data_IF_534298624672
#
_entry.id   IF_534298624672
#
_cell.length_a   1.000
_cell.length_b   1.000
_cell.length_c   1.000
_cell.angle_alpha   90.00
_cell.angle_beta   90.00
_cell.angle_gamma   90.00
#
_symmetry.space_group_name_H-M   'P 1'
#
loop_
_entity.id
_entity.type
_entity.pdbx_description
1 polymer ?
2 polymer ?
3 polymer ?
4 water ?
#
loop_
_entity_poly.entity_id
_entity_poly.type
_entity_poly.pdbx_seq_one_letter_code
_entity_poly.pdbx_strand_id
1 'polydeoxyribonucleotide' '(DC)(DC)(DG)(DC)(DA)(DC)(DA)(DC)(DC)(DC)(DA)(DC)(DA)(DC)(DA)(DC)(DC)(DA)(DG)' ?
2 'polydeoxyribonucleotide' '(DC)(DC)(DT)(DG)(DG)(DT)(DG)(DT)(DG)(DT)(DG)(DG)(DG)(DT)(DG)(DT)(DG)(DC)(DG)' ?
#
# COMPACT_ATOMS: atom_id res chain seq x y z
N UNK E 8 -9.03 -50.58 10.68
CA UNK E 8 -10.17 -50.10 11.47
C UNK E 8 -10.16 -50.56 12.92
N UNK E 9 -10.59 -49.68 13.82
CA UNK E 9 -10.64 -49.97 15.24
C UNK E 9 -11.92 -49.39 15.85
N UNK E 10 -12.45 -50.10 16.85
CA UNK E 10 -13.65 -49.67 17.53
C UNK E 10 -13.36 -48.65 18.62
N UNK E 11 -14.33 -47.78 18.87
CA UNK E 11 -14.22 -46.76 19.90
C UNK E 11 -14.69 -47.37 21.20
N UNK E 12 -13.82 -47.28 22.19
CA UNK E 12 -14.09 -47.81 23.53
C UNK E 12 -14.83 -46.72 24.31
N UNK E 13 -15.52 -47.08 25.38
CA UNK E 13 -16.24 -46.08 26.18
C UNK E 13 -15.25 -45.06 26.75
N UNK E 14 -14.07 -45.54 27.11
CA UNK E 14 -13.04 -44.70 27.69
C UNK E 14 -12.63 -43.60 26.70
N UNK E 15 -12.39 -43.99 25.45
CA UNK E 15 -12.01 -43.05 24.39
C UNK E 15 -13.13 -42.02 24.10
N UNK E 16 -14.36 -42.50 24.02
CA UNK E 16 -15.53 -41.63 23.81
C UNK E 16 -15.61 -40.57 24.90
N UNK E 17 -15.42 -41.00 26.15
CA UNK E 17 -15.47 -40.06 27.27
C UNK E 17 -14.29 -39.11 27.20
N UNK E 18 -13.18 -39.56 26.64
CA UNK E 18 -12.02 -38.66 26.50
C UNK E 18 -12.32 -37.58 25.44
N UNK E 19 -12.82 -38.01 24.28
CA UNK E 19 -13.19 -37.10 23.19
C UNK E 19 -14.20 -36.06 23.72
N UNK E 20 -15.23 -36.52 24.43
CA UNK E 20 -16.24 -35.61 25.01
C UNK E 20 -15.64 -34.58 25.95
N UNK E 21 -14.75 -35.02 26.82
CA UNK E 21 -14.09 -34.15 27.79
C UNK E 21 -13.30 -33.08 27.07
N UNK E 22 -12.57 -33.48 26.03
CA UNK E 22 -11.76 -32.54 25.28
C UNK E 22 -12.60 -31.45 24.57
N UNK E 23 -13.76 -31.84 24.04
CA UNK E 23 -14.63 -30.89 23.36
C UNK E 23 -15.25 -29.93 24.35
N UNK E 24 -15.58 -30.41 25.54
CA UNK E 24 -16.15 -29.54 26.58
C UNK E 24 -15.13 -28.53 27.06
N UNK E 25 -13.86 -28.92 27.12
CA UNK E 25 -12.80 -27.99 27.54
C UNK E 25 -12.27 -27.15 26.40
N UNK E 26 -12.81 -27.35 25.19
CA UNK E 26 -12.42 -26.57 24.00
C UNK E 26 -13.66 -26.37 23.13
N UNK E 27 -14.80 -25.98 23.75
CA UNK E 27 -16.06 -25.77 23.03
C UNK E 27 -16.08 -24.92 21.75
N UNK E 28 -15.25 -23.88 21.66
CA UNK E 28 -15.23 -23.02 20.48
C UNK E 28 -14.65 -23.74 19.27
N UNK E 29 -13.95 -24.84 19.54
CA UNK E 29 -13.34 -25.62 18.48
C UNK E 29 -14.13 -26.89 18.14
N UNK E 30 -15.29 -27.07 18.77
CA UNK E 30 -16.15 -28.22 18.53
C UNK E 30 -16.44 -28.55 17.06
N UNK E 31 -16.53 -27.54 16.20
CA UNK E 31 -16.82 -27.80 14.79
C UNK E 31 -15.62 -27.73 13.84
N UNK E 32 -14.42 -27.69 14.40
CA UNK E 32 -13.21 -27.68 13.61
C UNK E 32 -12.91 -29.13 13.23
N UNK E 33 -11.78 -29.31 12.56
CA UNK E 33 -11.29 -30.61 12.15
C UNK E 33 -10.01 -30.73 12.94
N UNK E 34 -9.28 -29.62 13.07
CA UNK E 34 -8.03 -29.61 13.81
C UNK E 34 -8.13 -30.06 15.24
N UNK E 35 -9.26 -29.80 15.89
CA UNK E 35 -9.40 -30.23 17.27
C UNK E 35 -9.30 -31.74 17.31
N UNK E 36 -10.00 -32.38 16.39
CA UNK E 36 -10.04 -33.82 16.30
C UNK E 36 -8.75 -34.48 15.81
N UNK E 37 -8.01 -33.77 14.99
CA UNK E 37 -6.74 -34.23 14.52
C UNK E 37 -5.79 -34.24 15.71
N UNK E 38 -5.93 -33.27 16.61
CA UNK E 38 -5.09 -33.20 17.78
C UNK E 38 -5.45 -34.30 18.74
N UNK E 39 -6.73 -34.56 18.85
CA UNK E 39 -7.17 -35.63 19.72
C UNK E 39 -6.52 -36.94 19.26
N UNK E 40 -6.44 -37.15 17.95
CA UNK E 40 -5.83 -38.39 17.45
C UNK E 40 -4.43 -38.65 17.97
N UNK E 41 -3.76 -37.61 18.45
CA UNK E 41 -2.43 -37.75 19.03
C UNK E 41 -2.41 -38.56 20.33
N UNK E 42 -3.53 -38.55 21.04
CA UNK E 42 -3.68 -39.23 22.32
C UNK E 42 -4.37 -40.56 22.19
N UNK E 43 -5.14 -40.72 21.12
CA UNK E 43 -5.85 -41.97 20.84
C UNK E 43 -5.47 -42.39 19.41
N UNK E 44 -4.20 -42.76 19.19
CA UNK E 44 -3.60 -43.19 17.94
C UNK E 44 -4.30 -44.26 17.13
N UNK E 45 -5.11 -45.09 17.78
CA UNK E 45 -5.84 -46.11 17.05
C UNK E 45 -6.84 -45.45 16.09
N UNK E 46 -7.09 -44.16 16.27
CA UNK E 46 -8.05 -43.44 15.44
C UNK E 46 -7.44 -42.23 14.74
N UNK E 47 -8.22 -41.61 13.85
CA UNK E 47 -7.75 -40.44 13.13
C UNK E 47 -8.71 -39.26 13.34
N UNK E 48 -8.25 -38.05 13.01
CA UNK E 48 -9.07 -36.87 13.14
C UNK E 48 -10.41 -37.07 12.50
N UNK E 49 -10.41 -37.68 11.30
CA UNK E 49 -11.63 -37.98 10.56
C UNK E 49 -12.58 -38.91 11.34
N UNK E 50 -12.07 -39.98 11.92
CA UNK E 50 -12.94 -40.92 12.64
C UNK E 50 -13.40 -40.36 13.96
N UNK E 51 -12.53 -39.60 14.59
CA UNK E 51 -12.85 -38.95 15.87
C UNK E 51 -13.93 -37.88 15.67
N UNK E 52 -13.79 -37.07 14.63
CA UNK E 52 -14.78 -36.02 14.38
C UNK E 52 -16.13 -36.63 14.09
N UNK E 53 -16.14 -37.60 13.18
CA UNK E 53 -17.37 -38.29 12.79
C UNK E 53 -17.97 -38.98 14.01
N UNK E 54 -17.13 -39.69 14.76
CA UNK E 54 -17.59 -40.38 15.95
C UNK E 54 -18.26 -39.36 16.85
N UNK E 55 -17.60 -38.24 17.08
CA UNK E 55 -18.17 -37.22 17.92
C UNK E 55 -19.47 -36.70 17.32
N UNK E 56 -19.38 -36.06 16.16
CA UNK E 56 -20.52 -35.49 15.44
C UNK E 56 -21.76 -36.34 15.42
N UNK E 57 -21.64 -37.53 14.86
CA UNK E 57 -22.76 -38.45 14.71
C UNK E 57 -23.15 -39.30 15.93
N UNK E 58 -22.18 -39.67 16.77
CA UNK E 58 -22.50 -40.52 17.92
C UNK E 58 -22.40 -39.85 19.28
N UNK E 59 -21.27 -39.21 19.53
CA UNK E 59 -21.05 -38.56 20.82
C UNK E 59 -21.77 -37.26 21.12
N UNK E 60 -22.12 -36.48 20.11
CA UNK E 60 -22.79 -35.19 20.32
C UNK E 60 -24.08 -35.27 21.14
N UNK E 61 -24.84 -36.34 20.95
CA UNK E 61 -26.08 -36.53 21.69
C UNK E 61 -25.82 -36.73 23.19
N UNK E 62 -24.55 -36.88 23.56
CA UNK E 62 -24.12 -37.06 24.94
C UNK E 62 -23.32 -35.87 25.49
N UNK E 63 -23.12 -34.82 24.69
CA UNK E 63 -22.34 -33.68 25.18
C UNK E 63 -22.95 -33.21 26.49
N UNK E 64 -24.23 -32.85 26.45
CA UNK E 64 -25.00 -32.38 27.60
C UNK E 64 -24.58 -31.01 28.08
N UNK E 65 -23.28 -30.75 28.12
CA UNK E 65 -22.78 -29.49 28.60
C UNK E 65 -21.36 -29.36 28.16
N UNK E 66 -20.86 -28.12 28.21
CA UNK E 66 -19.48 -27.80 27.90
C UNK E 66 -19.05 -26.93 29.08
N UNK E 67 -17.80 -26.50 29.09
CA UNK E 67 -17.33 -25.66 30.16
C UNK E 67 -17.22 -24.26 29.54
N UNK E 68 -17.55 -23.23 30.31
CA UNK E 68 -17.50 -21.90 29.75
C UNK E 68 -16.09 -21.38 29.67
N UNK E 69 -15.84 -20.60 28.61
CA UNK E 69 -14.55 -19.99 28.37
C UNK E 69 -14.74 -18.47 28.36
N UNK E 70 -13.67 -17.73 28.60
CA UNK E 70 -13.70 -16.26 28.62
C UNK E 70 -13.46 -15.67 27.22
N UNK E 71 -13.40 -14.34 27.13
CA UNK E 71 -13.17 -13.68 25.84
C UNK E 71 -11.78 -13.90 25.23
N UNK E 72 -10.83 -14.41 26.01
CA UNK E 72 -9.48 -14.68 25.51
C UNK E 72 -9.38 -16.12 25.03
N UNK E 73 -10.54 -16.78 24.91
CA UNK E 73 -10.59 -18.17 24.47
C UNK E 73 -10.18 -19.20 25.52
N UNK E 74 -9.85 -18.73 26.72
CA UNK E 74 -9.44 -19.59 27.82
C UNK E 74 -10.60 -20.07 28.72
N UNK E 75 -10.40 -21.18 29.41
CA UNK E 75 -11.44 -21.71 30.26
C UNK E 75 -11.60 -20.82 31.51
N UNK E 76 -12.81 -20.75 32.04
CA UNK E 76 -13.05 -19.97 33.24
C UNK E 76 -12.79 -20.87 34.44
N UNK E 77 -11.90 -20.43 35.32
CA UNK E 77 -11.58 -21.20 36.51
C UNK E 77 -11.81 -20.37 37.75
N UNK E 78 -12.26 -21.01 38.83
CA UNK E 78 -12.51 -20.32 40.09
C UNK E 78 -11.29 -20.29 41.01
N UNK E 79 -11.54 -19.91 42.27
CA UNK E 79 -10.54 -19.79 43.32
C UNK E 79 -9.62 -21.01 43.45
N UNK E 80 -10.23 -22.20 43.44
CA UNK E 80 -9.50 -23.45 43.60
C UNK E 80 -9.11 -24.11 42.28
N UNK E 81 -9.50 -23.52 41.16
CA UNK E 81 -9.18 -24.11 39.87
C UNK E 81 -10.27 -24.98 39.24
N UNK E 82 -11.49 -24.89 39.75
CA UNK E 82 -12.62 -25.66 39.21
C UNK E 82 -13.22 -24.94 38.00
N UNK E 83 -13.83 -25.72 37.10
CA UNK E 83 -14.44 -25.17 35.89
C UNK E 83 -15.95 -24.92 36.05
N UNK E 84 -16.57 -24.21 35.11
CA UNK E 84 -17.99 -23.91 35.15
C UNK E 84 -18.76 -24.51 33.96
N UNK E 85 -19.71 -25.41 34.26
CA UNK E 85 -20.54 -26.08 33.25
C UNK E 85 -21.56 -25.14 32.61
N UNK E 86 -21.93 -25.41 31.36
CA UNK E 86 -22.90 -24.57 30.66
C UNK E 86 -23.53 -25.29 29.47
N UNK E 87 -24.83 -25.05 29.25
CA UNK E 87 -25.55 -25.64 28.13
C UNK E 87 -25.63 -24.62 27.01
N UNK E 88 -24.91 -23.52 27.21
CA UNK E 88 -24.85 -22.43 26.26
C UNK E 88 -23.51 -22.45 25.54
N UNK E 89 -23.53 -22.90 24.29
CA UNK E 89 -22.34 -22.99 23.47
C UNK E 89 -21.76 -21.61 23.18
N UNK E 90 -20.42 -21.47 23.29
CA UNK E 90 -19.82 -20.17 23.00
C UNK E 90 -19.79 -19.94 21.50
N UNK E 91 -19.37 -18.73 21.08
CA UNK E 91 -19.35 -18.57 19.63
C UNK E 91 -18.24 -19.43 18.99
N UNK E 92 -18.52 -20.01 17.83
CA UNK E 92 -17.51 -20.83 17.16
C UNK E 92 -16.50 -19.90 16.49
N UNK E 93 -15.65 -20.47 15.65
CA UNK E 93 -14.59 -19.74 14.96
C UNK E 93 -15.05 -18.79 13.83
N UNK E 94 -16.08 -19.21 13.12
CA UNK E 94 -16.61 -18.45 12.01
C UNK E 94 -18.08 -18.16 12.27
N UNK E 95 -18.49 -16.93 11.98
CA UNK E 95 -19.89 -16.52 12.15
C UNK E 95 -20.49 -16.33 10.75
N UNK E 96 -21.69 -16.85 10.53
CA UNK E 96 -22.36 -16.72 9.24
C UNK E 96 -22.97 -15.32 9.06
N UNK E 97 -23.16 -14.91 7.80
CA UNK E 97 -23.75 -13.62 7.51
C UNK E 97 -25.28 -13.76 7.44
N UNK E 98 -25.97 -12.77 8.00
CA UNK E 98 -27.42 -12.81 7.98
C UNK E 98 -27.93 -11.86 6.93
N UNK E 99 -29.19 -12.03 6.54
CA UNK E 99 -29.81 -11.15 5.54
C UNK E 99 -29.77 -9.70 6.04
N UNK E 100 -29.99 -9.51 7.33
CA UNK E 100 -29.98 -8.19 7.93
C UNK E 100 -28.62 -7.57 7.73
N UNK E 101 -27.59 -8.36 7.98
CA UNK E 101 -26.22 -7.91 7.85
C UNK E 101 -25.93 -7.52 6.40
N UNK E 102 -26.29 -8.39 5.47
CA UNK E 102 -26.07 -8.10 4.06
C UNK E 102 -26.71 -6.76 3.63
N UNK E 103 -27.95 -6.53 4.08
CA UNK E 103 -28.69 -5.30 3.80
C UNK E 103 -28.01 -4.09 4.45
N UNK E 104 -27.68 -4.22 5.75
CA UNK E 104 -26.98 -3.16 6.48
C UNK E 104 -25.69 -2.75 5.76
N UNK E 105 -24.97 -3.72 5.21
CA UNK E 105 -23.72 -3.47 4.49
C UNK E 105 -23.97 -2.77 3.15
N UNK E 106 -24.89 -3.35 2.37
CA UNK E 106 -25.25 -2.82 1.05
C UNK E 106 -25.71 -1.36 1.13
N UNK E 107 -26.58 -1.09 2.11
CA UNK E 107 -27.09 0.26 2.34
C UNK E 107 -25.96 1.22 2.71
N UNK E 108 -25.08 0.80 3.62
CA UNK E 108 -23.96 1.62 4.04
C UNK E 108 -23.12 2.00 2.83
N UNK E 109 -22.84 1.03 1.97
CA UNK E 109 -22.06 1.26 0.75
C UNK E 109 -22.79 2.20 -0.21
N UNK E 110 -24.10 1.99 -0.38
CA UNK E 110 -24.92 2.83 -1.25
C UNK E 110 -24.85 4.29 -0.79
N UNK E 111 -25.04 4.50 0.52
CA UNK E 111 -24.97 5.83 1.12
C UNK E 111 -23.59 6.44 0.87
N UNK E 112 -22.56 5.63 1.02
CA UNK E 112 -21.22 6.08 0.77
C UNK E 112 -21.11 6.61 -0.66
N UNK E 113 -21.49 5.79 -1.64
CA UNK E 113 -21.43 6.19 -3.05
C UNK E 113 -22.29 7.43 -3.33
N UNK E 114 -23.44 7.51 -2.68
CA UNK E 114 -24.33 8.65 -2.85
C UNK E 114 -23.64 9.94 -2.40
N UNK E 115 -23.05 9.92 -1.22
CA UNK E 115 -22.34 11.08 -0.70
C UNK E 115 -21.20 11.45 -1.62
N UNK E 116 -20.49 10.44 -2.10
CA UNK E 116 -19.39 10.61 -3.01
C UNK E 116 -19.80 11.32 -4.28
N UNK E 117 -20.81 10.75 -4.94
CA UNK E 117 -21.30 11.29 -6.20
C UNK E 117 -22.10 12.58 -6.16
N UNK E 118 -22.94 12.74 -5.15
CA UNK E 118 -23.80 13.91 -5.07
C UNK E 118 -23.54 14.92 -3.97
N UNK E 119 -22.62 14.61 -3.06
CA UNK E 119 -22.28 15.55 -1.98
C UNK E 119 -23.54 16.03 -1.30
N UNK E 120 -24.46 15.11 -1.11
CA UNK E 120 -25.73 15.38 -0.47
C UNK E 120 -26.03 14.28 0.52
N UNK E 121 -26.58 14.67 1.66
CA UNK E 121 -26.94 13.71 2.69
C UNK E 121 -28.18 12.94 2.24
N UNK E 122 -28.10 11.60 2.24
CA UNK E 122 -29.22 10.73 1.83
C UNK E 122 -30.45 10.82 2.74
N UNK E 123 -30.23 11.11 4.02
CA UNK E 123 -31.32 11.19 4.99
C UNK E 123 -32.20 12.44 4.89
N UNK E 124 -31.59 13.61 4.72
CA UNK E 124 -32.37 14.84 4.65
C UNK E 124 -32.25 15.53 3.31
N UNK E 125 -31.02 15.70 2.84
CA UNK E 125 -30.81 16.37 1.59
C UNK E 125 -29.90 17.54 1.84
N UNK E 126 -29.37 17.63 3.06
CA UNK E 126 -28.46 18.70 3.42
C UNK E 126 -27.28 18.64 2.45
N UNK E 127 -26.68 19.79 2.17
CA UNK E 127 -25.55 19.87 1.27
C UNK E 127 -24.29 19.54 2.04
N UNK E 128 -23.54 18.58 1.52
CA UNK E 128 -22.31 18.19 2.16
C UNK E 128 -21.16 19.06 1.70
N UNK E 129 -21.46 20.14 0.97
CA UNK E 129 -20.42 21.05 0.49
C UNK E 129 -20.02 22.00 1.62
N UNK E 161 -31.59 5.93 -5.59
CA UNK E 161 -30.87 5.74 -6.85
C UNK E 161 -30.40 4.29 -7.10
N UNK E 162 -29.48 4.11 -8.05
CA UNK E 162 -28.98 2.80 -8.47
C UNK E 162 -27.48 2.91 -8.80
N UNK E 163 -26.86 1.85 -9.29
CA UNK E 163 -25.40 1.90 -9.65
C UNK E 163 -24.87 0.64 -10.36
N UNK E 164 -23.58 0.61 -10.62
CA UNK E 164 -22.87 -0.48 -11.27
C UNK E 164 -21.40 -0.22 -11.26
N UNK E 165 -20.94 0.31 -10.13
CA UNK E 165 -19.55 0.68 -9.88
C UNK E 165 -19.04 -0.06 -8.66
N UNK E 166 -17.76 -0.39 -8.65
CA UNK E 166 -17.16 -1.12 -7.53
C UNK E 166 -16.74 -0.21 -6.38
N UNK E 167 -16.09 0.90 -6.69
CA UNK E 167 -15.66 1.80 -5.65
C UNK E 167 -15.38 3.18 -6.23
N UNK E 168 -14.34 3.89 -5.76
CA UNK E 168 -13.43 3.41 -4.71
C UNK E 168 -14.13 3.41 -3.35
N UNK E 169 -13.64 2.60 -2.44
CA UNK E 169 -14.23 2.52 -1.12
C UNK E 169 -13.52 3.57 -0.28
N UNK E 170 -14.31 4.34 0.46
CA UNK E 170 -13.80 5.38 1.32
C UNK E 170 -12.81 4.83 2.31
N UNK E 171 -11.88 5.71 2.68
CA UNK E 171 -10.83 5.43 3.65
C UNK E 171 -11.46 4.95 4.97
N UNK E 172 -10.97 3.81 5.45
CA UNK E 172 -11.45 3.21 6.70
C UNK E 172 -12.94 2.88 6.78
N UNK E 173 -13.57 2.65 5.64
CA UNK E 173 -14.98 2.32 5.56
C UNK E 173 -15.27 1.01 6.28
N UNK E 174 -14.47 0.01 5.97
CA UNK E 174 -14.67 -1.30 6.57
C UNK E 174 -14.22 -1.34 8.01
N UNK E 175 -13.20 -0.56 8.36
CA UNK E 175 -12.73 -0.50 9.73
C UNK E 175 -13.84 0.08 10.58
N UNK E 176 -14.45 1.16 10.12
CA UNK E 176 -15.54 1.72 10.88
C UNK E 176 -16.82 0.93 10.78
N UNK E 177 -17.06 0.23 9.67
CA UNK E 177 -18.25 -0.59 9.56
C UNK E 177 -18.14 -1.67 10.63
N UNK E 178 -16.97 -2.31 10.73
CA UNK E 178 -16.71 -3.36 11.73
C UNK E 178 -16.90 -2.91 13.19
N UNK E 179 -16.43 -1.69 13.50
CA UNK E 179 -16.58 -1.14 14.85
C UNK E 179 -18.06 -0.97 15.21
N UNK E 180 -18.83 -0.41 14.28
CA UNK E 180 -20.26 -0.19 14.50
C UNK E 180 -21.10 -1.48 14.42
N UNK E 181 -20.59 -2.51 13.74
CA UNK E 181 -21.25 -3.81 13.59
C UNK E 181 -20.19 -4.90 13.80
N UNK E 182 -19.78 -5.11 15.05
CA UNK E 182 -18.75 -6.08 15.40
C UNK E 182 -19.09 -7.59 15.40
N UNK E 183 -20.13 -8.00 14.69
CA UNK E 183 -20.47 -9.41 14.59
C UNK E 183 -19.44 -10.04 13.63
N UNK E 184 -18.77 -9.20 12.83
CA UNK E 184 -17.75 -9.64 11.87
C UNK E 184 -16.61 -8.65 11.91
N UNK E 185 -15.40 -9.10 11.56
CA UNK E 185 -14.22 -8.25 11.56
C UNK E 185 -14.18 -7.40 10.28
N UNK E 186 -13.26 -6.45 10.23
CA UNK E 186 -13.09 -5.60 9.05
C UNK E 186 -12.82 -6.47 7.80
N UNK E 187 -11.98 -7.50 7.97
CA UNK E 187 -11.66 -8.42 6.88
C UNK E 187 -12.87 -9.19 6.38
N UNK E 188 -13.68 -9.66 7.31
CA UNK E 188 -14.86 -10.42 6.92
C UNK E 188 -15.83 -9.56 6.13
N UNK E 189 -16.08 -8.35 6.60
CA UNK E 189 -17.01 -7.45 5.94
C UNK E 189 -16.52 -7.08 4.55
N UNK E 190 -15.23 -6.80 4.44
CA UNK E 190 -14.67 -6.44 3.16
C UNK E 190 -14.79 -7.55 2.15
N UNK E 191 -14.48 -8.78 2.56
CA UNK E 191 -14.59 -9.89 1.63
C UNK E 191 -16.04 -10.17 1.27
N UNK E 192 -16.93 -10.01 2.24
CA UNK E 192 -18.34 -10.20 1.99
C UNK E 192 -18.80 -9.21 0.92
N UNK E 193 -18.23 -8.00 0.95
CA UNK E 193 -18.57 -6.96 -0.02
C UNK E 193 -17.99 -7.31 -1.39
N UNK E 194 -16.72 -7.73 -1.42
CA UNK E 194 -16.06 -8.06 -2.68
C UNK E 194 -16.60 -9.27 -3.38
N UNK E 195 -16.69 -10.37 -2.64
CA UNK E 195 -17.12 -11.65 -3.18
C UNK E 195 -18.61 -11.88 -3.33
N UNK E 196 -19.42 -11.28 -2.47
CA UNK E 196 -20.86 -11.47 -2.54
C UNK E 196 -21.64 -10.27 -3.00
N UNK E 197 -21.50 -9.16 -2.29
CA UNK E 197 -22.22 -7.94 -2.67
C UNK E 197 -21.91 -7.49 -4.10
N UNK E 198 -20.64 -7.28 -4.42
CA UNK E 198 -20.26 -6.85 -5.76
C UNK E 198 -20.67 -7.86 -6.81
N UNK E 199 -20.71 -9.13 -6.41
CA UNK E 199 -21.09 -10.24 -7.29
C UNK E 199 -22.59 -10.27 -7.62
N UNK E 200 -23.41 -10.17 -6.59
CA UNK E 200 -24.86 -10.18 -6.71
C UNK E 200 -25.38 -8.83 -7.22
N UNK E 201 -24.70 -7.76 -6.82
CA UNK E 201 -25.07 -6.42 -7.21
C UNK E 201 -25.73 -5.71 -6.05
N UNK E 202 -25.21 -4.54 -5.70
CA UNK E 202 -25.75 -3.77 -4.57
C UNK E 202 -27.24 -3.45 -4.70
N UNK E 203 -27.63 -2.90 -5.85
CA UNK E 203 -29.02 -2.54 -6.07
C UNK E 203 -29.90 -3.76 -6.06
N UNK E 204 -29.46 -4.81 -6.73
CA UNK E 204 -30.21 -6.04 -6.81
C UNK E 204 -30.50 -6.57 -5.42
N UNK E 205 -29.47 -6.64 -4.57
CA UNK E 205 -29.72 -7.13 -3.22
C UNK E 205 -30.65 -6.23 -2.41
N UNK E 206 -30.53 -4.92 -2.58
CA UNK E 206 -31.39 -3.98 -1.85
C UNK E 206 -32.85 -4.13 -2.27
N UNK E 207 -33.10 -4.23 -3.58
CA UNK E 207 -34.47 -4.40 -4.08
C UNK E 207 -35.02 -5.72 -3.54
N UNK E 208 -34.22 -6.79 -3.63
CA UNK E 208 -34.59 -8.12 -3.12
C UNK E 208 -34.96 -8.12 -1.63
N UNK E 209 -34.05 -7.68 -0.78
CA UNK E 209 -34.30 -7.64 0.67
C UNK E 209 -35.56 -6.84 1.00
N UNK E 210 -35.63 -5.60 0.51
CA UNK E 210 -36.78 -4.73 0.75
C UNK E 210 -38.08 -5.30 0.22
N UNK E 211 -38.00 -6.03 -0.90
CA UNK E 211 -39.18 -6.64 -1.51
C UNK E 211 -39.83 -7.76 -0.72
N UNK E 212 -39.55 -7.85 0.58
CA UNK E 212 -40.14 -8.87 1.45
C UNK E 212 -40.97 -8.20 2.54
N UNK E 220 -32.50 -16.02 2.55
CA UNK E 220 -32.35 -14.57 2.48
C UNK E 220 -30.91 -14.05 2.27
N UNK E 221 -29.93 -14.49 3.11
CA UNK E 221 -28.58 -13.94 2.81
C UNK E 221 -28.00 -14.41 1.48
N UNK E 222 -27.09 -13.61 0.92
CA UNK E 222 -26.46 -13.96 -0.34
C UNK E 222 -25.74 -15.27 -0.10
N UNK E 223 -25.68 -16.10 -1.13
CA UNK E 223 -25.05 -17.39 -0.98
C UNK E 223 -24.57 -17.96 -2.31
N UNK E 224 -23.62 -18.88 -2.20
CA UNK E 224 -23.02 -19.56 -3.33
C UNK E 224 -22.57 -18.66 -4.46
N UNK E 225 -21.75 -17.67 -4.14
CA UNK E 225 -21.23 -16.76 -5.14
C UNK E 225 -19.71 -16.87 -5.28
N UNK E 226 -19.08 -17.78 -4.57
CA UNK E 226 -17.62 -17.93 -4.66
C UNK E 226 -17.18 -18.39 -6.05
N UNK E 235 -4.31 -30.18 -1.56
CA UNK E 235 -5.18 -31.23 -1.00
C UNK E 235 -6.51 -30.72 -0.44
N UNK E 236 -7.59 -31.47 -0.66
CA UNK E 236 -8.90 -31.08 -0.14
C UNK E 236 -8.80 -30.90 1.37
N UNK E 237 -9.23 -29.72 1.87
CA UNK E 237 -9.21 -29.41 3.30
C UNK E 237 -10.23 -30.24 4.05
N UNK E 238 -10.07 -30.31 5.36
CA UNK E 238 -11.01 -31.05 6.17
C UNK E 238 -10.88 -32.55 5.95
N UNK E 239 -9.66 -32.97 5.67
CA UNK E 239 -9.39 -34.37 5.44
C UNK E 239 -8.16 -34.71 6.25
N UNK E 240 -8.35 -34.91 7.55
CA UNK E 240 -7.24 -35.24 8.43
C UNK E 240 -7.21 -36.76 8.62
N UNK E 241 -6.63 -37.45 7.63
CA UNK E 241 -6.52 -38.91 7.60
C UNK E 241 -5.24 -39.47 8.28
N UNK E 242 -5.04 -40.79 8.20
CA UNK E 242 -3.87 -41.41 8.82
C UNK E 242 -2.51 -40.92 8.29
N UNK F 8 27.53 44.50 8.36
CA UNK F 8 27.93 43.95 7.06
C UNK F 8 29.45 43.88 6.85
N UNK F 9 29.99 42.68 6.98
CA UNK F 9 31.42 42.43 6.81
C UNK F 9 31.85 42.24 5.35
N UNK F 10 33.02 42.75 5.02
CA UNK F 10 33.58 42.63 3.67
C UNK F 10 34.26 41.26 3.58
N UNK F 11 34.23 40.65 2.39
CA UNK F 11 34.89 39.37 2.21
C UNK F 11 36.37 39.61 1.95
N UNK F 12 37.21 39.01 2.79
CA UNK F 12 38.65 39.12 2.66
C UNK F 12 39.10 38.09 1.61
N UNK F 13 40.32 38.22 1.09
CA UNK F 13 40.78 37.25 0.12
C UNK F 13 40.90 35.85 0.74
N UNK F 14 41.19 35.78 2.03
CA UNK F 14 41.35 34.50 2.76
C UNK F 14 40.03 33.75 2.86
N UNK F 15 38.95 34.50 3.07
CA UNK F 15 37.62 33.93 3.16
C UNK F 15 37.21 33.43 1.77
N UNK F 16 37.52 34.20 0.74
CA UNK F 16 37.22 33.85 -0.66
C UNK F 16 37.86 32.55 -1.09
N UNK F 17 39.14 32.38 -0.74
CA UNK F 17 39.91 31.16 -1.06
C UNK F 17 39.40 29.97 -0.30
N UNK F 18 39.00 30.22 0.93
CA UNK F 18 38.44 29.18 1.78
C UNK F 18 37.14 28.68 1.16
N UNK F 19 36.26 29.60 0.77
CA UNK F 19 34.97 29.27 0.16
C UNK F 19 35.22 28.45 -1.10
N UNK F 20 36.13 28.92 -1.94
CA UNK F 20 36.49 28.24 -3.16
C UNK F 20 36.99 26.83 -2.86
N UNK F 21 37.92 26.69 -1.94
CA UNK F 21 38.44 25.37 -1.59
C UNK F 21 37.34 24.43 -1.09
N UNK F 22 36.39 24.96 -0.34
CA UNK F 22 35.32 24.12 0.17
C UNK F 22 34.41 23.63 -0.95
N UNK F 23 34.09 24.51 -1.89
CA UNK F 23 33.23 24.19 -3.03
C UNK F 23 33.94 23.20 -3.95
N UNK F 24 35.24 23.36 -4.11
CA UNK F 24 36.03 22.44 -4.95
C UNK F 24 35.98 21.04 -4.36
N UNK F 25 36.00 20.95 -3.04
CA UNK F 25 35.98 19.67 -2.36
C UNK F 25 34.60 19.06 -2.19
N UNK F 26 33.58 19.84 -2.52
CA UNK F 26 32.20 19.39 -2.43
C UNK F 26 31.50 19.88 -3.68
N UNK F 27 32.09 19.63 -4.86
CA UNK F 27 31.53 20.04 -6.15
C UNK F 27 30.06 19.67 -6.43
N UNK F 28 29.60 18.51 -5.98
CA UNK F 28 28.21 18.12 -6.22
C UNK F 28 27.24 19.03 -5.46
N UNK F 29 27.78 19.80 -4.53
CA UNK F 29 26.98 20.67 -3.69
C UNK F 29 27.13 22.15 -4.00
N UNK F 30 27.70 22.44 -5.15
CA UNK F 30 27.92 23.80 -5.56
C UNK F 30 26.68 24.70 -5.61
N UNK F 31 25.52 24.16 -5.98
CA UNK F 31 24.30 24.97 -6.06
C UNK F 31 23.28 24.78 -4.95
N UNK F 32 23.71 24.15 -3.86
CA UNK F 32 22.85 23.99 -2.71
C UNK F 32 22.94 25.33 -1.95
N UNK F 33 22.20 25.42 -0.85
CA UNK F 33 22.25 26.60 0.00
C UNK F 33 22.91 26.10 1.25
N UNK F 34 22.69 24.82 1.55
CA UNK F 34 23.26 24.22 2.74
C UNK F 34 24.77 24.22 2.81
N UNK F 35 25.44 24.13 1.67
CA UNK F 35 26.89 24.09 1.70
C UNK F 35 27.45 25.40 2.24
N UNK F 36 26.87 26.50 1.80
CA UNK F 36 27.31 27.83 2.22
C UNK F 36 26.95 28.10 3.67
N UNK F 37 25.85 27.53 4.12
CA UNK F 37 25.47 27.65 5.52
C UNK F 37 26.49 26.89 6.35
N UNK F 38 26.95 25.73 5.87
CA UNK F 38 27.97 24.98 6.57
C UNK F 38 29.26 25.77 6.59
N UNK F 39 29.57 26.44 5.49
CA UNK F 39 30.79 27.24 5.40
C UNK F 39 30.77 28.36 6.46
N UNK F 40 29.59 28.88 6.76
CA UNK F 40 29.48 29.96 7.74
C UNK F 40 29.94 29.59 9.14
N UNK F 41 30.09 28.30 9.38
CA UNK F 41 30.55 27.84 10.68
C UNK F 41 31.98 28.29 10.87
N UNK F 42 32.69 28.37 9.75
CA UNK F 42 34.10 28.74 9.68
C UNK F 42 34.34 30.22 9.43
N UNK F 43 33.42 30.87 8.74
CA UNK F 43 33.52 32.31 8.47
C UNK F 43 32.21 32.90 9.02
N UNK F 44 32.04 32.88 10.36
CA UNK F 44 30.89 33.37 11.10
C UNK F 44 30.51 34.86 10.89
N UNK F 45 31.44 35.62 10.31
CA UNK F 45 31.20 37.03 10.05
C UNK F 45 30.16 37.18 8.93
N UNK F 46 29.90 36.09 8.22
CA UNK F 46 28.96 36.09 7.12
C UNK F 46 27.91 35.02 7.34
N UNK F 47 26.91 35.03 6.46
CA UNK F 47 25.81 34.08 6.55
C UNK F 47 25.85 33.13 5.35
N UNK F 48 25.03 32.09 5.42
CA UNK F 48 24.92 31.16 4.32
C UNK F 48 24.59 31.95 3.09
N UNK F 49 23.65 32.88 3.22
CA UNK F 49 23.22 33.74 2.12
C UNK F 49 24.34 34.55 1.48
N UNK F 50 25.05 35.35 2.27
CA UNK F 50 26.12 36.16 1.72
C UNK F 50 27.26 35.34 1.13
N UNK F 51 27.64 34.27 1.83
CA UNK F 51 28.71 33.41 1.34
C UNK F 51 28.29 32.82 -0.02
N UNK F 52 27.03 32.40 -0.13
CA UNK F 52 26.50 31.81 -1.36
C UNK F 52 26.50 32.79 -2.51
N UNK F 53 26.07 34.01 -2.22
CA UNK F 53 26.03 35.07 -3.21
C UNK F 53 27.44 35.46 -3.60
N UNK F 54 28.31 35.52 -2.61
CA UNK F 54 29.70 35.86 -2.85
C UNK F 54 30.27 34.83 -3.85
N UNK F 55 30.04 33.55 -3.59
CA UNK F 55 30.54 32.54 -4.50
C UNK F 55 29.93 32.68 -5.90
N UNK F 56 28.61 32.73 -5.98
CA UNK F 56 27.96 32.82 -7.28
C UNK F 56 28.36 33.99 -8.14
N UNK F 57 28.33 35.19 -7.59
CA UNK F 57 28.63 36.38 -8.37
C UNK F 57 30.10 36.73 -8.60
N UNK F 58 30.96 36.43 -7.63
CA UNK F 58 32.34 36.81 -7.77
C UNK F 58 33.35 35.69 -7.86
N UNK F 59 33.21 34.69 -7.00
CA UNK F 59 34.16 33.59 -6.98
C UNK F 59 34.02 32.50 -8.03
N UNK F 60 32.82 32.21 -8.49
CA UNK F 60 32.65 31.18 -9.52
C UNK F 60 33.46 31.51 -10.78
N UNK F 61 33.73 32.79 -10.99
CA UNK F 61 34.51 33.25 -12.14
C UNK F 61 35.94 32.75 -12.06
N UNK F 62 36.45 32.59 -10.85
CA UNK F 62 37.81 32.10 -10.68
C UNK F 62 37.92 30.69 -10.03
N UNK F 63 36.84 29.89 -10.19
CA UNK F 63 36.80 28.51 -9.67
C UNK F 63 37.96 27.73 -10.31
N UNK F 64 38.01 27.75 -11.64
CA UNK F 64 39.05 27.09 -12.43
C UNK F 64 39.01 25.58 -12.41
N UNK F 65 38.80 24.99 -11.25
CA UNK F 65 38.77 23.55 -11.12
C UNK F 65 38.12 23.12 -9.81
N UNK F 66 37.75 21.85 -9.75
CA UNK F 66 37.18 21.20 -8.57
C UNK F 66 37.93 19.88 -8.44
N UNK F 67 37.73 19.17 -7.34
CA UNK F 67 38.39 17.88 -7.15
C UNK F 67 37.32 16.86 -7.51
N UNK F 68 37.68 15.80 -8.22
CA UNK F 68 36.67 14.84 -8.59
C UNK F 68 36.21 13.90 -7.49
N UNK F 69 34.96 13.49 -7.57
CA UNK F 69 34.40 12.57 -6.58
C UNK F 69 33.93 11.33 -7.34
N UNK F 70 33.78 10.23 -6.63
CA UNK F 70 33.37 8.97 -7.20
C UNK F 70 31.86 8.76 -7.06
N UNK F 71 31.38 7.60 -7.51
CA UNK F 71 29.96 7.25 -7.45
C UNK F 71 29.43 7.14 -6.02
N UNK F 72 30.32 6.94 -5.06
CA UNK F 72 29.94 6.85 -3.66
C UNK F 72 30.01 8.24 -3.03
N UNK F 73 30.20 9.26 -3.87
CA UNK F 73 30.26 10.64 -3.41
C UNK F 73 31.50 11.09 -2.65
N UNK F 74 32.52 10.24 -2.58
CA UNK F 74 33.75 10.58 -1.88
C UNK F 74 34.82 11.13 -2.84
N UNK F 75 35.71 11.97 -2.32
CA UNK F 75 36.75 12.56 -3.15
C UNK F 75 37.71 11.49 -3.67
N UNK F 76 38.09 11.60 -4.94
CA UNK F 76 39.00 10.64 -5.56
C UNK F 76 40.44 11.05 -5.27
N UNK F 77 41.21 10.11 -4.73
CA UNK F 77 42.61 10.36 -4.42
C UNK F 77 43.47 9.37 -5.20
N UNK F 78 44.66 9.81 -5.62
CA UNK F 78 45.55 8.90 -6.34
C UNK F 78 46.45 8.09 -5.37
N UNK F 79 47.58 7.58 -5.86
CA UNK F 79 48.51 6.76 -5.05
C UNK F 79 49.18 7.40 -3.84
N UNK F 80 49.41 8.71 -3.90
CA UNK F 80 50.02 9.43 -2.79
C UNK F 80 48.95 10.15 -1.97
N UNK F 81 47.69 9.93 -2.34
CA UNK F 81 46.57 10.56 -1.64
C UNK F 81 46.24 11.96 -2.12
N UNK F 82 46.77 12.34 -3.28
CA UNK F 82 46.51 13.66 -3.86
C UNK F 82 45.11 13.64 -4.42
N UNK F 83 44.39 14.73 -4.24
CA UNK F 83 43.06 14.86 -4.78
C UNK F 83 43.27 15.08 -6.26
N UNK F 84 42.24 14.80 -7.06
CA UNK F 84 42.36 14.97 -8.48
C UNK F 84 41.61 16.21 -8.98
N UNK F 85 42.38 17.15 -9.51
CA UNK F 85 41.83 18.40 -10.03
C UNK F 85 41.25 18.21 -11.44
N UNK F 86 40.06 18.77 -11.66
CA UNK F 86 39.38 18.64 -12.95
C UNK F 86 38.48 19.84 -13.21
N UNK F 87 38.29 20.17 -14.48
CA UNK F 87 37.43 21.27 -14.90
C UNK F 87 36.07 20.68 -15.22
N UNK F 88 35.99 19.37 -15.12
CA UNK F 88 34.77 18.63 -15.38
C UNK F 88 33.86 18.65 -14.14
N UNK F 89 32.82 19.47 -14.19
CA UNK F 89 31.85 19.59 -13.08
C UNK F 89 30.98 18.37 -13.04
N UNK F 90 30.91 17.72 -11.88
CA UNK F 90 30.07 16.53 -11.78
C UNK F 90 28.58 16.87 -11.71
N UNK F 91 27.72 15.85 -11.72
CA UNK F 91 26.33 16.27 -11.63
C UNK F 91 26.02 16.82 -10.22
N UNK F 92 25.03 17.69 -10.15
CA UNK F 92 24.65 18.25 -8.87
C UNK F 92 23.72 17.26 -8.18
N UNK F 93 22.81 17.75 -7.37
CA UNK F 93 21.90 16.89 -6.63
C UNK F 93 20.62 16.54 -7.40
N UNK F 94 20.14 17.49 -8.19
CA UNK F 94 18.94 17.31 -8.98
C UNK F 94 19.29 17.56 -10.43
N UNK F 95 18.58 16.88 -11.33
CA UNK F 95 18.78 17.00 -12.78
C UNK F 95 17.49 17.45 -13.43
N UNK F 96 17.60 18.31 -14.43
CA UNK F 96 16.43 18.81 -15.13
C UNK F 96 15.93 17.83 -16.18
N UNK F 97 14.70 18.06 -16.64
CA UNK F 97 14.05 17.22 -17.64
C UNK F 97 14.13 17.88 -19.02
N UNK F 98 14.66 17.15 -19.99
CA UNK F 98 14.77 17.65 -21.36
C UNK F 98 13.51 17.19 -22.06
N UNK F 99 13.25 17.77 -23.24
CA UNK F 99 12.06 17.42 -24.02
C UNK F 99 12.14 15.96 -24.46
N UNK F 100 13.34 15.50 -24.77
CA UNK F 100 13.52 14.11 -25.17
C UNK F 100 13.07 13.18 -24.05
N UNK F 101 13.36 13.56 -22.81
CA UNK F 101 12.96 12.76 -21.65
C UNK F 101 11.45 12.76 -21.47
N UNK F 102 10.83 13.94 -21.58
CA UNK F 102 9.39 14.02 -21.44
C UNK F 102 8.69 13.29 -22.59
N UNK F 103 9.21 13.42 -23.80
CA UNK F 103 8.66 12.73 -24.95
C UNK F 103 8.80 11.20 -24.77
N UNK F 104 9.98 10.71 -24.42
CA UNK F 104 10.19 9.27 -24.20
C UNK F 104 9.16 8.74 -23.20
N UNK F 105 8.87 9.53 -22.18
CA UNK F 105 7.89 9.16 -21.15
C UNK F 105 6.48 9.20 -21.74
N UNK F 106 6.20 10.22 -22.54
CA UNK F 106 4.90 10.36 -23.17
C UNK F 106 4.61 9.17 -24.09
N UNK F 107 5.54 8.89 -25.00
CA UNK F 107 5.41 7.75 -25.91
C UNK F 107 5.30 6.46 -25.11
N UNK F 108 6.22 6.22 -24.19
CA UNK F 108 6.22 5.01 -23.36
C UNK F 108 4.95 4.75 -22.59
N UNK F 109 4.34 5.81 -22.05
CA UNK F 109 3.09 5.67 -21.32
C UNK F 109 1.95 5.35 -22.32
N UNK F 110 2.03 5.92 -23.51
CA UNK F 110 1.02 5.67 -24.53
C UNK F 110 1.10 4.23 -25.02
N UNK F 111 2.31 3.73 -25.25
CA UNK F 111 2.47 2.34 -25.70
C UNK F 111 1.86 1.41 -24.64
N UNK F 112 1.99 1.78 -23.37
CA UNK F 112 1.45 1.00 -22.28
C UNK F 112 -0.09 1.01 -22.34
N UNK F 113 -0.69 2.20 -22.44
CA UNK F 113 -2.15 2.34 -22.51
C UNK F 113 -2.72 1.60 -23.74
N UNK F 114 -2.07 1.80 -24.89
CA UNK F 114 -2.45 1.16 -26.15
C UNK F 114 -2.51 -0.36 -25.94
N UNK F 115 -1.48 -0.91 -25.31
CA UNK F 115 -1.41 -2.35 -25.04
C UNK F 115 -2.54 -2.90 -24.19
N UNK F 116 -2.83 -2.22 -23.07
CA UNK F 116 -3.90 -2.64 -22.17
C UNK F 116 -5.28 -2.51 -22.84
N UNK F 117 -5.42 -1.50 -23.70
CA UNK F 117 -6.67 -1.26 -24.39
C UNK F 117 -6.97 -2.15 -25.57
N UNK F 118 -6.01 -2.23 -26.48
CA UNK F 118 -6.18 -2.99 -27.69
C UNK F 118 -5.52 -4.37 -27.72
N UNK F 119 -4.66 -4.65 -26.75
CA UNK F 119 -3.99 -5.94 -26.69
C UNK F 119 -3.27 -6.21 -28.01
N UNK F 120 -2.81 -5.14 -28.64
CA UNK F 120 -2.10 -5.22 -29.91
C UNK F 120 -0.77 -4.50 -29.75
N UNK F 121 0.21 -4.89 -30.57
CA UNK F 121 1.54 -4.32 -30.55
C UNK F 121 1.56 -2.99 -31.28
N UNK F 122 1.98 -1.89 -30.60
CA UNK F 122 2.04 -0.55 -31.20
C UNK F 122 2.96 -0.50 -32.41
N UNK F 123 4.10 -1.16 -32.29
CA UNK F 123 5.09 -1.19 -33.34
C UNK F 123 4.66 -1.94 -34.61
N UNK F 124 4.10 -3.14 -34.47
CA UNK F 124 3.74 -3.93 -35.64
C UNK F 124 2.29 -4.32 -35.87
N UNK F 125 1.55 -4.53 -34.80
CA UNK F 125 0.16 -4.95 -34.97
C UNK F 125 -0.02 -6.36 -34.50
N UNK F 126 1.08 -7.04 -34.19
CA UNK F 126 1.05 -8.42 -33.68
C UNK F 126 0.07 -8.49 -32.51
N UNK F 127 -0.54 -9.65 -32.30
CA UNK F 127 -1.47 -9.80 -31.20
C UNK F 127 -0.78 -10.28 -29.94
N UNK F 128 -1.17 -9.69 -28.82
CA UNK F 128 -0.60 -10.02 -27.53
C UNK F 128 -1.49 -11.03 -26.77
N UNK F 129 -2.21 -11.86 -27.52
CA UNK F 129 -3.10 -12.87 -26.94
C UNK F 129 -2.39 -14.23 -26.94
N UNK F 161 -3.36 6.69 -32.15
CA UNK F 161 -4.61 6.93 -31.40
C UNK F 161 -4.47 8.08 -30.38
N UNK F 162 -5.42 8.22 -29.46
CA UNK F 162 -5.39 9.31 -28.47
C UNK F 162 -6.11 8.90 -27.15
N UNK F 163 -5.98 9.69 -26.08
CA UNK F 163 -6.61 9.37 -24.78
C UNK F 163 -6.94 10.56 -23.88
N UNK F 164 -7.57 10.24 -22.75
CA UNK F 164 -7.96 11.19 -21.72
C UNK F 164 -8.17 10.37 -20.46
N UNK F 165 -7.18 9.56 -20.11
CA UNK F 165 -7.24 8.70 -18.94
C UNK F 165 -5.95 8.71 -18.14
N UNK F 166 -6.08 8.60 -16.83
CA UNK F 166 -4.95 8.63 -15.91
C UNK F 166 -4.13 7.33 -15.77
N UNK F 167 -4.75 6.17 -16.00
CA UNK F 167 -4.04 4.91 -15.89
C UNK F 167 -4.97 3.71 -15.79
N UNK F 168 -4.69 2.74 -14.88
CA UNK F 168 -3.57 2.70 -13.93
C UNK F 168 -2.27 2.44 -14.65
N UNK F 169 -1.18 2.63 -13.94
CA UNK F 169 0.12 2.39 -14.54
C UNK F 169 0.54 0.97 -14.17
N UNK F 170 1.00 0.24 -15.18
CA UNK F 170 1.44 -1.13 -15.02
C UNK F 170 2.38 -1.33 -13.84
N UNK F 171 2.46 -2.57 -13.39
CA UNK F 171 3.30 -2.95 -12.28
C UNK F 171 4.78 -2.69 -12.63
N UNK F 172 5.46 -1.97 -11.73
CA UNK F 172 6.89 -1.62 -11.86
C UNK F 172 7.27 -0.81 -13.11
N UNK F 173 6.28 -0.14 -13.70
CA UNK F 173 6.48 0.66 -14.91
C UNK F 173 7.59 1.70 -14.74
N UNK F 174 7.56 2.44 -13.63
CA UNK F 174 8.55 3.48 -13.39
C UNK F 174 9.88 2.94 -12.94
N UNK F 175 9.87 1.75 -12.34
CA UNK F 175 11.09 1.11 -11.88
C UNK F 175 11.91 0.79 -13.11
N UNK F 176 11.25 0.16 -14.06
CA UNK F 176 11.88 -0.24 -15.31
C UNK F 176 12.19 0.92 -16.24
N UNK F 177 11.30 1.89 -16.29
CA UNK F 177 11.55 3.07 -17.09
C UNK F 177 12.83 3.72 -16.56
N UNK F 178 12.96 3.85 -15.23
CA UNK F 178 14.15 4.44 -14.61
C UNK F 178 15.40 3.60 -14.88
N UNK F 179 15.21 2.29 -15.03
CA UNK F 179 16.30 1.39 -15.30
C UNK F 179 16.79 1.61 -16.72
N UNK F 180 15.87 1.63 -17.68
CA UNK F 180 16.23 1.84 -19.09
C UNK F 180 16.60 3.29 -19.43
N UNK F 181 16.23 4.23 -18.56
CA UNK F 181 16.52 5.65 -18.74
C UNK F 181 16.88 6.22 -17.36
N UNK F 182 18.08 5.83 -16.88
CA UNK F 182 18.59 6.19 -15.56
C UNK F 182 19.12 7.61 -15.32
N UNK F 183 18.77 8.56 -16.18
CA UNK F 183 19.19 9.94 -15.97
C UNK F 183 18.44 10.45 -14.74
N UNK F 184 17.30 9.82 -14.45
CA UNK F 184 16.43 10.17 -13.33
C UNK F 184 16.04 8.88 -12.58
N UNK F 185 15.66 8.99 -11.31
CA UNK F 185 15.26 7.86 -10.50
C UNK F 185 13.81 7.45 -10.81
N UNK F 186 13.40 6.33 -10.23
CA UNK F 186 12.02 5.87 -10.37
C UNK F 186 11.09 6.95 -9.84
N UNK F 187 11.45 7.53 -8.69
CA UNK F 187 10.64 8.58 -8.05
C UNK F 187 10.56 9.84 -8.88
N UNK F 188 11.68 10.23 -9.47
CA UNK F 188 11.67 11.44 -10.28
C UNK F 188 10.78 11.26 -11.51
N UNK F 189 10.85 10.08 -12.14
CA UNK F 189 10.01 9.85 -13.32
C UNK F 189 8.51 9.83 -12.99
N UNK F 190 8.15 9.22 -11.87
CA UNK F 190 6.75 9.15 -11.51
C UNK F 190 6.12 10.51 -11.27
N UNK F 191 6.79 11.36 -10.51
CA UNK F 191 6.24 12.67 -10.22
C UNK F 191 6.13 13.51 -11.47
N UNK F 192 7.11 13.40 -12.37
CA UNK F 192 7.10 14.13 -13.62
C UNK F 192 5.88 13.73 -14.43
N UNK F 193 5.44 12.50 -14.24
CA UNK F 193 4.27 11.99 -14.95
C UNK F 193 3.04 12.55 -14.28
N UNK F 194 2.93 12.31 -12.97
CA UNK F 194 1.79 12.79 -12.21
C UNK F 194 1.53 14.27 -12.24
N UNK F 195 2.60 15.05 -12.10
CA UNK F 195 2.48 16.49 -12.02
C UNK F 195 2.67 17.25 -13.32
N UNK F 196 3.40 16.68 -14.26
CA UNK F 196 3.64 17.35 -15.54
C UNK F 196 2.96 16.70 -16.74
N UNK F 197 3.29 15.45 -17.03
CA UNK F 197 2.68 14.76 -18.17
C UNK F 197 1.15 14.74 -18.08
N UNK F 198 0.61 14.46 -16.89
CA UNK F 198 -0.84 14.41 -16.74
C UNK F 198 -1.52 15.75 -16.68
N UNK F 199 -0.77 16.81 -16.39
CA UNK F 199 -1.36 18.13 -16.33
C UNK F 199 -1.35 18.78 -17.71
N UNK F 200 -0.36 18.44 -18.52
CA UNK F 200 -0.27 18.97 -19.88
C UNK F 200 -1.06 18.11 -20.87
N UNK F 201 -1.11 16.80 -20.58
CA UNK F 201 -1.81 15.85 -21.43
C UNK F 201 -0.81 15.11 -22.31
N UNK F 202 -0.86 13.78 -22.29
CA UNK F 202 0.07 12.96 -23.06
C UNK F 202 0.05 13.16 -24.57
N UNK F 203 -1.14 13.27 -25.13
CA UNK F 203 -1.32 13.47 -26.57
C UNK F 203 -0.81 14.85 -26.95
N UNK F 204 -1.27 15.83 -26.18
CA UNK F 204 -0.92 17.23 -26.35
C UNK F 204 0.59 17.41 -26.51
N UNK F 205 1.35 16.84 -25.58
CA UNK F 205 2.80 16.95 -25.65
C UNK F 205 3.40 16.16 -26.81
N UNK F 206 2.84 14.99 -27.10
CA UNK F 206 3.35 14.16 -28.21
C UNK F 206 3.27 14.92 -29.55
N UNK F 207 2.13 15.56 -29.80
CA UNK F 207 1.92 16.33 -31.03
C UNK F 207 2.79 17.58 -31.03
N UNK F 208 2.83 18.25 -29.88
CA UNK F 208 3.63 19.44 -29.72
C UNK F 208 5.08 19.11 -30.07
N UNK F 209 5.65 18.18 -29.33
CA UNK F 209 7.04 17.79 -29.55
C UNK F 209 7.29 17.39 -31.01
N UNK F 210 6.43 16.51 -31.54
CA UNK F 210 6.56 16.06 -32.92
C UNK F 210 6.36 17.13 -33.98
N UNK F 211 5.61 18.18 -33.64
CA UNK F 211 5.34 19.28 -34.56
C UNK F 211 6.61 20.01 -35.00
N UNK F 212 7.52 20.23 -34.04
CA UNK F 212 8.78 20.92 -34.31
C UNK F 212 9.64 20.15 -35.31
N UNK F 220 11.12 23.54 -24.92
CA UNK F 220 10.77 22.17 -25.29
C UNK F 220 10.31 21.31 -24.09
N UNK F 221 11.13 21.18 -23.03
CA UNK F 221 10.54 20.34 -21.96
C UNK F 221 9.38 21.09 -21.30
N UNK F 222 8.45 20.37 -20.67
CA UNK F 222 7.32 21.00 -20.02
C UNK F 222 7.85 21.87 -18.90
N UNK F 223 7.10 22.92 -18.54
CA UNK F 223 7.58 23.85 -17.51
C UNK F 223 6.45 24.56 -16.77
N UNK F 224 6.79 25.15 -15.63
CA UNK F 224 5.85 25.89 -14.80
C UNK F 224 4.43 25.31 -14.83
N UNK F 225 4.25 24.19 -14.13
CA UNK F 225 2.97 23.49 -14.06
C UNK F 225 2.61 23.03 -12.64
N UNK F 226 3.48 23.29 -11.69
CA UNK F 226 3.27 22.89 -10.30
C UNK F 226 1.97 23.47 -9.70
N UNK F 235 7.88 28.32 6.22
CA UNK F 235 8.81 29.44 5.95
C UNK F 235 9.51 29.28 4.61
N UNK F 236 9.92 30.39 4.00
CA UNK F 236 10.59 30.33 2.72
C UNK F 236 11.94 29.58 2.80
N UNK F 237 12.15 28.60 1.90
CA UNK F 237 13.36 27.79 1.82
C UNK F 237 14.40 28.56 1.00
N UNK F 238 15.68 28.31 1.29
CA UNK F 238 16.72 28.96 0.52
C UNK F 238 16.98 30.36 1.03
N UNK F 239 16.98 30.47 2.35
CA UNK F 239 17.23 31.71 3.03
C UNK F 239 17.91 31.32 4.33
N UNK F 240 19.21 31.06 4.26
CA UNK F 240 19.96 30.69 5.45
C UNK F 240 20.60 31.98 5.93
N UNK F 241 19.82 32.71 6.73
CA UNK F 241 20.22 34.01 7.30
C UNK F 241 20.96 33.95 8.64
N UNK F 242 21.05 35.08 9.33
CA UNK F 242 21.74 35.12 10.62
C UNK F 242 20.89 34.63 11.79
#
# INVERSE_FOLDING_TARGET
GALPSHNKASFTDEEDEFILDVVRKNPTRRTTHTLYDEISHYVPNHTGNSIRHRFRVYLSKRLEYVYEVDKFGKLVRDDDGNLIKTKVLPPSIKRKFSADEDYTLAIAVKKQFYRDLFQIDPDTGRSLITDEDTPTAIARRNMTMDPNHVPGSEPNFAAYRTQSRRGPIAREFFKHFAEEHAAHTENAWRDRFRKFLLAYGIDDYISYYEAEKAQNREPEPMKNLTNRPKRPGVPTPGNYNSAAKR
GALPSHNKASFTDEEDEFILDVVRKNPTRRTTHTLYDEISHYVPNHTGNSIRHRFRVYLSKRLEYVYEVDKFGKLVRDDDGNLIKTKVLPPSIKRKFSADEDYTLAIAVKKQFYRDLFQIDPDTGRSLITDEDTPTAIARRNMTMDPNHVPGSEPNFAAYRTQSRRGPIAREFFKHFAEEHAAHTENAWRDRFRKFLLAYGIDDYISYYEAEKAQNREPEPMKNLTNRPKRPGVPTPGNYNSAAKR
#
